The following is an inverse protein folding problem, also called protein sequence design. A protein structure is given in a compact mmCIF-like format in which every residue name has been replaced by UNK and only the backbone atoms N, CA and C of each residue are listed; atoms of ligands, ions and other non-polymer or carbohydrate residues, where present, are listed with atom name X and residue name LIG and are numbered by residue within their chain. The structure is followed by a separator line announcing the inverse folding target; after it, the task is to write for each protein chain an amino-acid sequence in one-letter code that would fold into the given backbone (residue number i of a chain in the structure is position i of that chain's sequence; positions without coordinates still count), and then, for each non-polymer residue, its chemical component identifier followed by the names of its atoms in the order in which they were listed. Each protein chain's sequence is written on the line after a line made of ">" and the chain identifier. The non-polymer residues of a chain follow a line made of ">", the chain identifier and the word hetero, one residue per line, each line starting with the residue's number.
data_IF_138888749463
#
_entry.id   IF_138888749463
#
_cell.length_a   1.000
_cell.length_b   1.000
_cell.length_c   1.000
_cell.angle_alpha   90.00
_cell.angle_beta   90.00
_cell.angle_gamma   90.00
#
_symmetry.space_group_name_H-M   'P 1'
#
loop_
_entity.id
_entity.type
_entity.pdbx_description
1 polymer ?
#
# COMPACT_ATOMS: atom_id res chain seq x y z
N UNK A 1 -10.84 20.96 0.70
CA UNK A 1 -9.78 20.40 0.86
C UNK A 1 -9.43 19.63 -0.20
N UNK A 2 -7.95 19.00 -0.29
CA UNK A 2 -7.39 18.56 -1.42
C UNK A 2 -7.09 17.33 -1.08
N UNK A 3 -7.92 16.63 -2.37
CA UNK A 3 -7.98 15.24 -2.31
C UNK A 3 -6.21 14.44 -1.62
N UNK A 4 -6.14 13.37 -0.74
CA UNK A 4 -5.22 12.69 -0.35
C UNK A 4 -4.36 12.08 -1.15
N UNK A 5 -3.30 11.77 -1.20
CA UNK A 5 -2.50 11.30 -2.21
C UNK A 5 -1.56 9.69 -0.79
N UNK A 6 -2.30 8.83 -0.97
CA UNK A 6 -1.77 7.71 -0.18
C UNK A 6 -1.09 6.43 -0.81
N UNK A 7 -0.30 5.84 -0.33
CA UNK A 7 0.01 4.19 -0.54
C UNK A 7 0.45 3.76 0.86
N UNK A 8 0.28 2.36 0.52
CA UNK A 8 -0.52 1.37 1.11
C UNK A 8 0.65 0.31 1.39
N UNK A 9 1.09 -0.34 3.13
CA UNK A 9 2.02 -1.55 2.83
C UNK A 9 1.63 -2.47 2.47
N UNK A 10 2.25 -3.30 2.34
CA UNK A 10 1.73 -4.60 1.70
C UNK A 10 0.26 -5.75 2.88
N UNK A 11 1.24 -5.42 4.17
CA UNK A 11 0.80 -5.69 5.73
C UNK A 11 -1.27 -5.29 5.68
N UNK A 12 -1.33 -4.06 5.47
CA UNK A 12 -2.68 -3.49 5.45
C UNK A 12 -3.26 -4.13 4.15
N UNK A 13 -3.25 -4.15 2.96
CA UNK A 13 -3.45 -5.15 2.11
C UNK A 13 -4.06 -6.48 2.52
N UNK A 14 -2.65 -7.00 2.77
CA UNK A 14 -3.48 -8.67 3.51
C UNK A 14 -4.36 -8.45 4.51
N UNK A 15 -4.34 -7.49 5.21
CA UNK A 15 -5.26 -7.37 6.32
C UNK A 15 -6.77 -7.12 5.89
N UNK A 16 -6.65 -6.48 5.09
CA UNK A 16 -7.64 -5.66 4.39
C UNK A 16 -8.82 -7.00 3.42
N UNK A 17 -7.68 -8.08 3.41
CA UNK A 17 -8.20 -9.24 2.16
C UNK A 17 -8.86 -9.99 3.37
N UNK A 18 -8.01 -10.60 4.65
CA UNK A 18 -8.32 -11.30 5.06
C UNK A 18 -9.87 -10.72 5.98
N UNK A 19 -10.39 -9.63 6.14
CA UNK A 19 -11.05 -9.14 7.02
C UNK A 19 -12.01 -8.01 6.42
N UNK A 20 -12.67 -8.74 6.22
CA UNK A 20 -13.48 -7.65 4.77
C UNK A 20 -14.25 -6.09 6.15
N UNK A 21 -14.27 -6.45 7.45
CA UNK A 21 -15.51 -5.83 8.40
C UNK A 21 -14.04 -5.04 9.24
N UNK A 22 -12.90 -5.11 8.61
CA UNK A 22 -11.89 -4.71 9.31
C UNK A 22 -11.18 -2.98 9.29
N UNK A 23 -10.75 -2.37 10.05
CA UNK A 23 -10.35 -0.69 9.59
C UNK A 23 -9.55 -1.05 8.58
N UNK A 24 -8.57 -1.45 8.59
CA UNK A 24 -7.80 -1.90 7.09
C UNK A 24 -8.40 -2.25 5.40
N UNK A 25 -9.66 -2.65 5.64
CA UNK A 25 -10.29 -2.98 4.36
C UNK A 25 -11.01 -1.51 3.99
N UNK A 26 -11.40 -0.64 5.21
CA UNK A 26 -12.13 0.61 4.91
C UNK A 26 -11.64 1.34 4.60
N UNK A 27 -9.79 1.41 4.84
CA UNK A 27 -8.52 2.03 4.89
C UNK A 27 -8.24 2.21 2.99
N UNK A 28 -8.19 1.21 2.99
CA UNK A 28 -7.97 0.48 1.56
C UNK A 28 -9.34 1.03 0.71
N UNK A 29 -10.63 0.83 1.10
CA UNK A 29 -11.33 1.56 0.21
C UNK A 29 -11.89 2.95 -0.31
N UNK A 30 -11.52 3.19 0.79
CA UNK A 30 -10.99 4.62 0.85
C UNK A 30 -10.10 5.48 0.28
N UNK A 31 -8.64 4.84 0.44
CA UNK A 31 -7.74 4.99 -1.22
C UNK A 31 -8.09 4.81 -2.34
N UNK A 32 -9.15 3.82 -2.65
CA UNK A 32 -9.50 3.49 -3.87
C UNK A 32 -10.60 4.33 -3.88
N UNK A 33 -11.21 5.33 -3.35
CA UNK A 33 -12.19 5.39 -3.93
C UNK A 33 -12.39 7.20 -3.75
N UNK A 34 -12.63 7.68 -4.77
CA UNK A 34 -12.70 9.11 -5.18
C UNK A 34 -13.05 10.14 -4.26
N UNK A 35 -12.63 11.19 -3.94
CA UNK A 35 -11.84 12.25 -4.13
C UNK A 35 -10.20 11.66 -4.22
N UNK A 36 -9.93 10.87 -3.38
CA UNK A 36 -8.53 10.24 -2.43
C UNK A 36 -8.34 9.29 -3.90
N UNK A 37 -6.64 9.27 -3.70
CA UNK A 37 -5.11 8.93 -5.04
C UNK A 37 -4.51 7.55 -3.91
N UNK A 38 -4.78 6.43 -4.64
CA UNK A 38 -4.16 5.26 -3.90
C UNK A 38 -2.62 5.33 -5.67
N UNK A 39 -1.72 5.40 -4.75
CA UNK A 39 -0.45 5.48 -5.58
C UNK A 39 0.12 3.73 -5.25
N UNK A 40 0.54 3.31 -6.48
CA UNK A 40 1.32 2.06 -6.30
C UNK A 40 2.27 1.68 -7.04
N UNK A 41 3.21 0.99 -7.58
CA UNK A 41 4.72 0.92 -8.51
C UNK A 41 4.54 -0.78 -9.00
N UNK A 42 4.48 -1.32 -10.12
CA UNK A 42 5.05 -2.38 -10.75
C UNK A 42 5.70 -3.55 -9.11
N UNK A 43 6.59 -2.70 -8.50
CA UNK A 43 6.83 -3.53 -7.54
C UNK A 43 6.05 -3.50 -6.15
N UNK A 44 5.30 -2.85 -6.12
CA UNK A 44 4.28 -2.99 -5.04
C UNK A 44 3.52 -3.66 -5.31
N UNK A 45 2.67 -3.61 -6.51
CA UNK A 45 2.05 -5.04 -6.84
C UNK A 45 2.22 -5.85 -7.17
N UNK A 46 3.45 -5.87 -7.68
CA UNK A 46 4.21 -7.96 -7.12
C UNK A 46 4.27 -7.90 -5.94
N UNK A 47 4.83 -6.86 -4.87
CA UNK A 47 4.65 -7.55 -3.44
C UNK A 47 3.33 -8.11 -2.81
N UNK A 48 2.29 -7.34 -3.29
CA UNK A 48 1.22 -7.33 -2.92
C UNK A 48 0.52 -9.03 -3.52
N UNK A 49 0.71 -9.42 -4.31
CA UNK A 49 0.36 -10.32 -5.56
C UNK A 49 0.97 -11.85 -4.60
N UNK A 50 2.72 -11.40 -4.76
CA UNK A 50 3.06 -12.57 -4.33
C UNK A 50 2.79 -13.22 -2.81
N UNK A 51 2.59 -11.73 -1.62
CA UNK A 51 2.09 -12.13 -0.41
C UNK A 51 0.77 -12.66 -0.36
N UNK A 52 -0.29 -11.97 -1.27
CA UNK A 52 -1.50 -12.93 -1.13
C UNK A 52 -1.67 -14.16 -1.61
N UNK A 53 -0.59 -14.77 -2.32
CA UNK A 53 -0.57 -16.05 -2.91
C UNK A 53 -0.05 -17.06 -1.69
N UNK A 54 0.46 -16.72 -0.73
CA UNK A 54 0.97 -17.73 0.14
C UNK A 54 -0.31 -18.57 0.97
N UNK A 55 0.32 -19.91 0.25
CA UNK A 55 -0.46 -20.84 0.86
C UNK A 55 -1.30 -20.84 2.54
N UNK A 56 -0.36 -20.44 3.30
CA UNK A 56 -1.18 -20.22 4.54
C UNK A 56 -2.34 -18.96 5.20
N UNK A 57 -2.42 -18.41 3.80
CA UNK A 57 -3.40 -17.20 3.90
C UNK A 57 -5.06 -17.87 3.50
N UNK A 58 -4.56 -18.92 2.55
CA UNK A 58 -5.75 -19.63 2.37
C UNK A 58 -6.92 -18.88 1.74
N UNK A 59 -6.26 -17.97 0.86
CA UNK A 59 -7.26 -16.69 -0.33
C UNK A 59 -7.33 -17.78 -1.52
N UNK A 60 -8.21 -17.87 -1.90
CA UNK A 60 -8.83 -18.56 -2.92
C UNK A 60 -8.16 -17.26 -4.36
N UNK A 61 -7.84 -18.04 -5.67
CA UNK A 61 -6.84 -17.56 -6.65
C UNK A 61 -7.95 -16.27 -7.03
N UNK A 62 -9.00 -16.91 -7.65
CA UNK A 62 -10.24 -16.17 -8.23
C UNK A 62 -10.40 -15.10 -7.27
N UNK A 63 -10.90 -15.36 -5.80
CA UNK A 63 -10.67 -14.10 -4.93
C UNK A 63 -9.46 -13.03 -5.15
N UNK A 64 -8.22 -13.84 -4.82
CA UNK A 64 -7.07 -12.51 -4.86
C UNK A 64 -6.83 -11.99 -6.43
N UNK A 65 -7.45 -12.32 -6.85
CA UNK A 65 -7.22 -11.65 -8.33
C UNK A 65 -8.24 -11.04 -8.63
N UNK A 66 -9.19 -10.90 -8.19
CA UNK A 66 -10.61 -9.92 -8.21
C UNK A 66 -10.02 -8.76 -7.28
N UNK A 67 -9.40 -9.03 -6.19
CA UNK A 67 -8.88 -8.17 -5.62
C UNK A 67 -7.86 -7.10 -5.82
N UNK A 68 -6.74 -8.03 -6.39
CA UNK A 68 -5.11 -7.16 -6.89
C UNK A 68 -5.76 -6.41 -8.29
N UNK A 69 -7.05 -7.13 -8.82
CA UNK A 69 -7.71 -6.43 -10.02
C UNK A 69 -8.55 -4.85 -9.54
N UNK A 70 -8.97 -4.86 -8.66
CA UNK A 70 -9.95 -4.26 -8.41
C UNK A 70 -8.49 -3.16 -7.53
N UNK A 71 -7.29 -3.15 -7.07
CA UNK A 71 -6.30 -2.12 -6.45
C UNK A 71 -5.89 -1.74 -7.52
N UNK A 72 -5.48 -2.82 -8.64
CA UNK A 72 -4.76 -1.78 -9.90
C UNK A 72 -5.58 -0.66 -10.73
N UNK A 73 -7.08 -1.48 -11.12
CA UNK A 73 -8.32 -0.65 -11.14
C UNK A 73 -8.09 0.61 -11.19
N UNK A 74 -7.94 0.90 -9.63
CA UNK A 74 -8.59 1.83 -8.74
C UNK A 74 -7.57 2.97 -8.38
N UNK A 75 -5.87 2.46 -8.55
CA UNK A 75 -4.82 3.38 -8.33
C UNK A 75 -4.03 3.48 -9.49
N UNK A 76 -3.34 5.11 -9.33
CA UNK A 76 -2.49 5.09 -9.87
C UNK A 76 -0.91 4.37 -10.06
N UNK A 77 -0.66 4.12 -11.23
CA UNK A 77 0.85 3.25 -11.62
C UNK A 77 1.81 3.89 -11.37
N UNK A 78 2.79 4.36 -11.04
CA UNK A 78 3.76 4.87 -11.25
C UNK A 78 5.47 4.10 -11.00
N UNK A 79 5.76 4.98 -12.09
CA UNK A 79 7.14 4.74 -11.70
C UNK A 79 8.62 5.13 -11.15
N UNK A 80 9.08 4.74 -9.63
CA UNK A 80 10.18 5.63 -9.48
C UNK A 80 11.20 5.60 -9.89
N UNK A 81 11.48 7.16 -9.79
CA UNK A 81 12.98 7.39 -10.51
C UNK A 81 14.39 7.38 -9.26
N UNK A 82 14.44 6.94 -8.26
CA UNK A 82 15.20 7.01 -7.28
C UNK A 82 14.85 5.53 -6.51
N UNK A 83 16.26 4.94 -5.89
CA UNK A 83 16.18 3.75 -5.31
C UNK A 83 16.66 4.68 -3.56
N UNK A 84 16.03 3.69 -2.58
CA UNK A 84 16.12 4.55 -1.51
C UNK A 84 16.73 3.17 -0.28
N UNK A 85 17.09 3.98 0.68
CA UNK A 85 17.93 2.78 1.61
C UNK A 85 17.42 3.56 2.86
N UNK A 86 15.68 3.75 3.16
CA UNK A 86 15.02 4.80 4.70
C UNK A 86 15.08 3.91 5.42
N UNK A 87 14.81 2.41 5.65
CA UNK A 87 13.66 1.07 6.17
C UNK A 87 14.74 0.80 6.48
N UNK A 88 15.12 0.08 7.96
CA UNK A 88 15.67 -0.73 8.23
C UNK A 88 15.25 -2.09 7.64
N UNK A 89 13.97 -2.47 7.38
CA UNK A 89 14.08 -3.69 6.06
C UNK A 89 14.03 -2.94 4.77
N UNK A 90 15.05 -3.25 4.05
CA UNK A 90 15.10 -3.46 2.77
C UNK A 90 13.64 -3.23 1.66
N UNK A 91 13.41 -4.25 1.69
CA UNK A 91 12.06 -4.83 1.37
C UNK A 91 11.02 -3.88 1.64
N UNK A 92 10.63 -2.95 2.40
CA UNK A 92 10.06 -1.91 2.53
C UNK A 92 10.29 -0.64 1.90
N UNK A 93 11.74 -0.67 1.38
CA UNK A 93 11.99 0.69 0.70
C UNK A 93 11.24 1.15 -0.56
N UNK A 94 10.34 0.04 -1.20
CA UNK A 94 9.88 0.52 -1.97
C UNK A 94 8.53 0.78 -2.27
N UNK A 95 7.87 0.90 -0.94
CA UNK A 95 6.78 1.99 -0.76
C UNK A 95 7.50 3.48 -0.07
N UNK A 96 8.65 3.58 0.32
CA UNK A 96 8.86 4.95 0.51
C UNK A 96 9.29 5.64 -0.80
N UNK A 97 10.15 4.74 -1.97
CA UNK A 97 10.06 5.25 -3.31
C UNK A 97 8.86 5.35 -4.13
N UNK A 98 8.04 4.60 -4.14
CA UNK A 98 6.59 5.12 -4.47
C UNK A 98 5.90 5.95 -3.73
N UNK A 99 6.22 6.94 -2.72
CA UNK A 99 5.73 7.93 -1.26
C UNK A 99 6.18 8.89 -2.20
N UNK A 100 7.89 8.84 -2.47
CA UNK A 100 8.44 10.03 -2.61
C UNK A 100 8.15 10.33 -4.26
N UNK A 101 7.68 9.66 -5.17
CA UNK A 101 7.81 9.82 -6.11
C UNK A 101 6.40 10.22 -6.38
N UNK A 102 5.19 9.89 -5.78
CA UNK A 102 3.76 9.86 -5.72
C UNK A 102 3.67 11.55 -5.11
N UNK A 103 4.42 12.25 -4.07
CA UNK A 103 4.36 13.26 -2.78
C UNK A 103 3.27 13.03 -2.32
N UNK A 104 3.41 11.87 -1.96
CA UNK A 104 2.41 10.89 -1.04
C UNK A 104 2.24 12.02 0.45
N UNK A 105 1.02 11.69 0.88
CA UNK A 105 0.42 12.37 2.22
C UNK A 105 0.49 11.38 3.01
N UNK A 106 0.26 10.49 2.98
CA UNK A 106 0.39 9.56 3.93
C UNK A 106 1.11 8.27 3.17
N UNK A 107 2.08 7.55 3.98
CA UNK A 107 2.38 5.80 3.67
C UNK A 107 1.58 5.24 5.37
N UNK A 108 0.59 4.43 5.00
CA UNK A 108 -0.32 3.59 5.48
C UNK A 108 0.66 1.88 5.65
N UNK A 109 0.81 1.96 7.08
CA UNK A 109 1.62 0.36 7.41
C UNK A 109 1.30 0.08 8.58
N UNK A 110 1.19 -1.16 8.98
CA UNK A 110 1.12 -1.85 10.45
C UNK A 110 2.25 -1.82 11.17
N UNK A 111 3.61 -1.43 10.49
CA UNK A 111 4.64 -2.45 11.04
C UNK A 111 5.78 -0.54 11.10
N UNK A 112 4.98 0.45 11.99
CA UNK A 112 5.51 1.81 11.73
C UNK A 112 7.21 1.67 12.32
N UNK A 113 7.53 0.80 12.88
CA UNK A 113 8.76 0.92 13.51
C UNK A 113 10.07 0.63 12.61
N UNK A 114 9.31 -0.10 11.14
CA UNK A 114 10.31 -0.16 10.24
C UNK A 114 10.73 0.77 9.12
N UNK A 115 9.63 1.74 9.54
CA UNK A 115 9.91 3.31 8.94
C UNK A 115 10.45 4.33 9.49
N UNK A 116 10.74 5.63 9.00
CA UNK A 116 10.98 6.37 9.51
C UNK A 116 9.50 7.17 10.10
N UNK A 117 9.55 8.18 10.62
CA UNK A 117 7.88 8.77 11.09
C UNK A 117 7.60 9.65 10.09
N UNK A 118 8.66 9.95 9.07
CA UNK A 118 8.43 11.08 7.88
C UNK A 118 9.27 10.81 7.11
N UNK A 119 8.60 11.02 6.00
CA UNK A 119 9.84 11.03 4.72
C UNK A 119 9.41 12.45 3.81
N UNK A 120 10.27 13.21 4.05
CA UNK A 120 9.83 14.64 3.27
C UNK A 120 8.60 15.24 3.63
N UNK A 121 7.13 15.28 3.17
CA UNK A 121 5.40 15.59 3.27
C UNK A 121 5.40 14.53 3.49
N UNK A 122 5.61 13.10 3.48
CA UNK A 122 4.81 11.99 3.61
C UNK A 122 4.58 11.72 5.31
N UNK A 123 3.63 11.66 5.87
CA UNK A 123 3.53 10.41 7.17
C UNK A 123 3.53 9.51 7.12
N UNK A 124 3.97 8.43 7.73
CA UNK A 124 3.87 7.36 8.21
C UNK A 124 2.68 6.95 9.41
N UNK A 125 1.79 6.21 8.83
CA UNK A 125 0.53 6.19 10.11
C UNK A 125 0.57 4.77 10.04
N UNK A 126 -0.26 4.08 10.80
CA UNK A 126 -1.07 3.08 10.70
C UNK A 126 -2.76 3.44 10.06
N UNK A 127 -3.64 2.27 10.08
CA UNK A 127 -4.29 2.21 9.70
C UNK A 127 -5.66 2.34 10.52
N UNK A 128 -5.60 3.61 12.03
CA UNK A 128 -6.20 4.13 13.12
C UNK A 128 -6.89 5.58 12.68
#
# INVERSE_FOLDING_TARGET
>A
MLPLRLVIDTNVVVSAALNPEGLQRTTLLLALTKPEHLYVSEAILDEYAGVLSRPHLHIRRGVRQQFLQLIKNHSHVIAPSRRLEVSSDPDDNMFIECADAARADYLITGNQRHFPKFWKQTKIINAR
#
